data_IF_548058840675
#
_entry.id   IF_548058840675
#
_cell.length_a   1.000
_cell.length_b   1.000
_cell.length_c   1.000
_cell.angle_alpha   90.00
_cell.angle_beta   90.00
_cell.angle_gamma   90.00
#
_symmetry.space_group_name_H-M   'P 1'
#
loop_
_entity.id
_entity.type
_entity.pdbx_description
1 polymer ?
#
# COMPACT_ATOMS: atom_id res chain seq x y z
N UNK A 1 -30.16 10.85 18.89
CA UNK A 1 -28.60 10.14 18.63
C UNK A 1 -29.08 9.33 17.71
N UNK A 2 -28.98 9.15 16.94
CA UNK A 2 -29.40 7.72 15.54
C UNK A 2 -27.54 7.60 14.70
N UNK A 3 -27.64 6.43 14.94
CA UNK A 3 -25.95 6.26 14.30
C UNK A 3 -26.50 5.20 13.40
N UNK A 4 -25.63 5.27 12.26
CA UNK A 4 -25.71 4.94 10.94
C UNK A 4 -25.09 3.08 11.36
N UNK A 5 -25.70 2.52 10.49
CA UNK A 5 -25.44 1.28 10.41
C UNK A 5 -24.44 0.61 10.72
N UNK A 6 -23.30 1.29 9.52
CA UNK A 6 -22.09 1.07 9.01
C UNK A 6 -21.37 1.63 10.70
N UNK A 7 -21.48 2.30 11.28
CA UNK A 7 -21.12 2.76 12.45
C UNK A 7 -21.20 2.07 13.89
N UNK A 8 -22.43 1.34 13.92
CA UNK A 8 -22.94 -0.12 14.88
C UNK A 8 -22.03 -1.23 14.42
N UNK A 9 -21.78 -1.31 13.47
CA UNK A 9 -20.85 -2.72 12.64
C UNK A 9 -19.08 -2.56 12.90
N UNK A 10 -18.87 -1.11 12.96
CA UNK A 10 -17.29 -0.91 13.48
C UNK A 10 -17.50 -0.97 15.21
N UNK A 11 -18.17 -0.95 15.47
CA UNK A 11 -17.86 -0.26 16.78
C UNK A 11 -18.28 -2.42 17.56
N UNK A 12 -19.28 -2.77 16.93
CA UNK A 12 -19.00 -4.15 17.21
C UNK A 12 -18.05 -4.99 17.07
N UNK A 13 -17.19 -4.43 15.39
CA UNK A 13 -15.73 -5.24 15.05
C UNK A 13 -15.02 -4.98 16.08
N UNK A 14 -14.75 -3.55 16.81
CA UNK A 14 -13.59 -3.06 17.36
C UNK A 14 -13.87 -1.64 18.02
N UNK A 15 -14.68 -1.56 19.62
CA UNK A 15 -14.57 -0.69 19.87
C UNK A 15 -13.52 0.99 20.62
N UNK A 16 -12.00 0.03 20.04
CA UNK A 16 -11.01 0.69 20.32
C UNK A 16 -10.62 1.89 18.93
N UNK A 17 -10.91 0.71 17.83
CA UNK A 17 -10.90 1.45 16.56
C UNK A 17 -12.26 2.52 16.46
N UNK A 18 -13.58 2.04 16.89
CA UNK A 18 -14.69 2.94 17.08
C UNK A 18 -13.65 4.54 17.60
N UNK A 19 -13.62 4.30 18.63
CA UNK A 19 -13.02 5.61 19.19
C UNK A 19 -12.22 6.24 19.05
N UNK A 20 -10.88 5.66 18.15
CA UNK A 20 -10.51 6.86 17.57
C UNK A 20 -10.49 7.40 16.30
N UNK A 21 -11.42 6.47 15.66
CA UNK A 21 -12.50 6.98 14.26
C UNK A 21 -13.48 8.07 14.25
N UNK A 22 -13.88 7.88 15.32
CA UNK A 22 -15.35 8.58 15.57
C UNK A 22 -15.85 9.58 17.11
N UNK A 23 -14.43 9.22 17.90
CA UNK A 23 -14.82 10.07 19.16
C UNK A 23 -12.92 10.60 19.42
N UNK A 24 -12.08 10.05 18.74
CA UNK A 24 -10.67 11.26 18.82
C UNK A 24 -10.90 11.82 17.76
N UNK A 25 -11.37 11.46 16.44
CA UNK A 25 -11.35 12.45 15.03
C UNK A 25 -10.07 11.64 14.07
N UNK A 26 -9.66 10.72 14.59
CA UNK A 26 -8.44 10.31 13.93
C UNK A 26 -8.08 9.61 12.77
N UNK A 27 -7.96 10.01 11.77
CA UNK A 27 -8.18 9.41 10.31
C UNK A 27 -6.25 8.98 9.64
N UNK A 28 -6.33 7.93 8.93
CA UNK A 28 -5.02 7.47 8.61
C UNK A 28 -4.74 8.61 7.72
N UNK A 29 -3.64 8.93 7.58
CA UNK A 29 -3.13 9.85 6.51
C UNK A 29 -2.73 9.52 5.24
N UNK A 30 -3.77 9.03 4.05
CA UNK A 30 -3.64 8.33 3.17
C UNK A 30 -2.77 9.15 2.17
N UNK A 31 -2.65 10.55 2.70
CA UNK A 31 -1.28 11.30 2.08
C UNK A 31 0.14 11.06 2.39
N UNK A 32 0.06 10.00 3.47
CA UNK A 32 1.62 10.14 3.93
C UNK A 32 2.42 9.29 2.47
N UNK A 33 3.78 10.22 2.19
CA UNK A 33 4.90 10.09 1.00
C UNK A 33 5.30 7.97 1.25
N UNK A 34 5.31 7.90 2.19
CA UNK A 34 5.83 7.07 2.76
C UNK A 34 5.03 5.41 2.21
N UNK A 35 4.04 5.74 2.60
CA UNK A 35 2.95 5.02 2.29
C UNK A 35 2.56 4.73 0.51
N UNK A 36 2.67 6.12 0.33
CA UNK A 36 2.20 6.38 -1.49
C UNK A 36 3.84 5.95 -2.40
N UNK A 37 4.86 5.89 -1.42
CA UNK A 37 6.07 5.32 -1.94
C UNK A 37 5.83 3.85 -1.78
N UNK A 38 5.48 3.17 -1.19
CA UNK A 38 5.46 2.02 -0.91
C UNK A 38 4.84 1.15 -2.26
N UNK A 39 3.68 1.48 -2.15
CA UNK A 39 2.69 1.44 -3.23
C UNK A 39 2.86 1.24 -4.58
N UNK A 40 4.06 1.95 -5.11
CA UNK A 40 5.02 2.60 -6.42
C UNK A 40 5.81 1.48 -6.19
N UNK A 41 6.36 0.93 -5.10
CA UNK A 41 7.63 0.52 -4.81
C UNK A 41 6.67 -1.30 -5.06
N UNK A 42 5.90 -1.80 -4.77
CA UNK A 42 5.23 -3.15 -4.44
C UNK A 42 5.11 -2.88 -6.59
N UNK A 43 4.38 -2.02 -6.95
CA UNK A 43 4.59 -1.82 -8.46
C UNK A 43 5.77 -2.70 -9.43
N UNK A 44 6.74 -1.93 -9.29
CA UNK A 44 7.89 -1.80 -9.60
C UNK A 44 8.99 -3.78 -8.92
N UNK A 45 8.73 -3.84 -7.93
CA UNK A 45 9.12 -5.48 -7.58
C UNK A 45 8.20 -6.39 -8.26
N UNK A 46 6.35 -5.79 -8.76
CA UNK A 46 6.16 -7.06 -9.44
C UNK A 46 6.88 -6.73 -11.16
N UNK A 47 6.81 -5.65 -11.21
CA UNK A 47 7.56 -5.58 -12.66
C UNK A 47 9.38 -6.16 -12.65
N UNK A 48 10.20 -6.20 -11.67
CA UNK A 48 11.04 -6.97 -11.66
C UNK A 48 10.90 -8.38 -11.53
N UNK A 49 9.64 -8.94 -10.63
CA UNK A 49 10.10 -10.27 -11.16
C UNK A 49 8.95 -10.69 -11.98
N UNK A 50 8.87 -9.86 -13.31
CA UNK A 50 8.17 -10.06 -14.20
C UNK A 50 9.56 -10.25 -15.56
N UNK A 51 10.18 -9.58 -15.06
CA UNK A 51 11.81 -9.61 -15.74
C UNK A 51 11.68 -8.48 -16.71
N UNK A 52 10.65 -7.47 -16.66
CA UNK A 52 10.66 -5.99 -16.93
C UNK A 52 11.52 -4.66 -16.76
N UNK A 53 12.11 -3.87 -17.21
CA UNK A 53 12.36 -2.81 -16.21
C UNK A 53 11.85 -2.31 -14.80
N UNK A 54 12.15 -2.70 -13.95
CA UNK A 54 11.66 -1.94 -12.53
C UNK A 54 11.85 -0.81 -12.03
N UNK A 55 12.92 -0.42 -12.83
CA UNK A 55 13.64 1.11 -12.07
C UNK A 55 12.63 2.22 -13.02
N UNK A 56 12.03 2.03 -14.70
CA UNK A 56 11.31 2.48 -15.37
C UNK A 56 10.11 2.73 -14.54
N UNK A 57 9.60 1.64 -14.23
CA UNK A 57 8.44 1.18 -13.41
C UNK A 57 8.11 2.31 -12.41
N UNK A 58 9.05 2.07 -11.59
CA UNK A 58 9.32 2.89 -10.38
C UNK A 58 9.11 3.88 -10.63
N UNK A 59 9.75 5.07 -11.46
CA UNK A 59 10.18 6.06 -11.90
C UNK A 59 8.96 7.22 -12.50
N UNK A 60 7.74 6.07 -13.46
CA UNK A 60 6.85 5.93 -13.76
C UNK A 60 5.33 6.60 -12.86
N UNK A 61 5.63 5.56 -12.04
CA UNK A 61 4.05 5.74 -10.96
C UNK A 61 4.62 6.44 -10.11
N UNK A 62 6.07 6.51 -9.42
CA UNK A 62 6.48 7.96 -8.17
C UNK A 62 6.18 8.91 -8.95
N UNK A 63 6.45 9.55 -10.32
CA UNK A 63 6.36 10.69 -10.96
C UNK A 63 5.21 11.23 -10.89
N UNK A 64 4.02 10.50 -10.96
CA UNK A 64 2.59 10.70 -10.93
C UNK A 64 2.09 11.36 -9.19
N UNK A 65 3.19 11.06 -8.20
CA UNK A 65 2.42 11.63 -7.19
C UNK A 65 3.93 12.79 -6.91
N UNK A 66 4.73 13.45 -7.94
CA UNK A 66 5.51 14.14 -7.75
C UNK A 66 4.73 15.70 -7.53
N UNK A 67 3.24 15.86 -8.22
CA UNK A 67 3.05 17.09 -8.05
C UNK A 67 1.74 17.00 -7.04
N UNK A 68 1.83 15.67 -5.81
CA UNK A 68 0.70 15.94 -4.80
C UNK A 68 1.83 16.78 -3.90
N UNK A 69 1.13 17.49 -2.90
CA UNK A 69 1.35 18.27 -2.11
C UNK A 69 1.61 17.23 -0.87
N UNK A 70 2.92 16.30 -1.32
CA UNK A 70 2.71 15.38 0.05
C UNK A 70 3.76 16.31 1.29
N UNK A 71 3.51 15.86 2.19
CA UNK A 71 4.15 16.78 3.69
C UNK A 71 5.31 15.63 4.00
N UNK A 72 6.72 15.54 3.47
CA UNK A 72 7.76 14.89 4.18
C UNK A 72 8.20 15.32 5.40
N UNK A 73 8.44 14.36 5.99
CA UNK A 73 9.32 14.47 7.20
C UNK A 73 10.38 15.32 7.20
N UNK A 74 10.87 15.48 8.43
CA UNK A 74 12.32 16.63 8.13
C UNK A 74 13.70 15.28 7.40
N UNK A 75 13.64 15.73 6.60
CA UNK A 75 14.97 15.00 6.01
C UNK A 75 14.74 14.09 4.66
N UNK A 76 13.32 13.81 4.54
CA UNK A 76 12.96 13.17 3.78
C UNK A 76 12.52 14.00 2.02
N UNK A 77 12.66 13.81 1.07
CA UNK A 77 12.22 14.02 -0.36
C UNK A 77 11.94 13.25 -1.10
N UNK A 78 11.27 13.80 -2.50
CA UNK A 78 10.79 12.65 -3.08
C UNK A 78 11.92 12.59 -4.19
N UNK A 79 13.08 12.57 -4.56
CA UNK A 79 14.08 12.09 -4.75
C UNK A 79 14.71 11.31 -4.04
N UNK A 80 15.30 11.94 -2.39
CA UNK A 80 16.25 10.63 -2.12
C UNK A 80 14.70 9.57 -1.55
N UNK A 81 14.20 9.80 -1.57
CA UNK A 81 13.10 8.09 -1.47
C UNK A 81 13.11 7.43 -2.89
N UNK A 82 13.31 8.00 -4.03
CA UNK A 82 13.44 7.32 -5.38
C UNK A 82 14.97 6.85 -5.61
N UNK A 83 15.76 7.75 -5.41
CA UNK A 83 17.07 7.23 -4.68
C UNK A 83 17.53 5.91 -3.88
N UNK A 84 16.61 5.71 -3.01
CA UNK A 84 16.56 4.77 -1.75
C UNK A 84 16.13 3.57 -2.50
N UNK A 85 14.96 3.63 -3.21
CA UNK A 85 14.48 2.85 -3.85
C UNK A 85 15.13 1.82 -4.54
N UNK A 86 16.17 2.80 -5.90
CA UNK A 86 16.53 2.30 -7.04
C UNK A 86 17.80 1.55 -6.68
N UNK A 87 18.17 1.93 -5.45
CA UNK A 87 19.65 1.23 -4.80
C UNK A 87 18.71 -0.11 -4.10
N UNK A 88 17.68 -0.09 -3.75
CA UNK A 88 17.22 -1.24 -3.33
C UNK A 88 17.11 -2.24 -4.79
N UNK A 89 16.35 -1.99 -5.05
CA UNK A 89 16.14 -3.15 -6.40
C UNK A 89 17.37 -3.09 -7.14
N UNK A 90 18.54 -2.76 -7.49
CA UNK A 90 19.76 -2.65 -7.67
C UNK A 90 20.63 -4.06 -6.79
N UNK A 91 20.19 -3.70 -5.12
CA UNK A 91 20.98 -4.76 -4.43
C UNK A 91 20.00 -5.69 -4.10
N UNK A 92 18.75 -6.17 -4.99
CA UNK A 92 17.77 -6.94 -4.63
C UNK A 92 18.21 -7.68 -5.87
N UNK A 93 18.81 -7.15 -7.32
CA UNK A 93 18.64 -7.89 -8.54
C UNK A 93 20.44 -8.25 -8.42
N UNK A 94 21.60 -8.03 -7.52
CA UNK A 94 22.69 -8.12 -7.14
C UNK A 94 22.64 -9.82 -6.50
N UNK A 95 21.73 -9.54 -5.26
CA UNK A 95 21.58 -10.82 -4.69
C UNK A 95 21.52 -11.76 -5.10
N UNK A 96 20.49 -12.10 -5.95
CA UNK A 96 20.02 -13.56 -6.62
C UNK A 96 18.97 -13.96 -5.67
N UNK A 97 19.31 -13.73 -4.78
CA UNK A 97 18.71 -14.74 -3.11
C UNK A 97 17.64 -15.21 -3.33
N UNK A 98 16.62 -14.40 -4.28
CA UNK A 98 14.83 -14.57 -4.39
C UNK A 98 14.69 -14.56 -5.48
N UNK A 99 14.93 -16.04 -5.68
CA UNK A 99 14.26 -16.41 -7.18
C UNK A 99 13.04 -17.56 -6.88
N UNK A 100 11.92 -16.13 -7.04
CA UNK A 100 10.57 -16.61 -7.20
C UNK A 100 10.41 -17.56 -8.97
N UNK A 101 10.36 -18.72 -8.40
CA UNK A 101 10.41 -19.46 -9.88
C UNK A 101 9.12 -19.54 -10.52
N UNK A 102 7.93 -19.28 -10.06
CA UNK A 102 7.01 -18.72 -10.13
C UNK A 102 6.33 -17.36 -9.97
N UNK A 103 6.53 -16.23 -10.07
CA UNK A 103 5.51 -15.15 -10.42
C UNK A 103 4.36 -14.84 -9.97
N UNK A 104 3.87 -15.20 -11.38
CA UNK A 104 2.43 -15.03 -11.38
C UNK A 104 1.27 -16.53 -10.92
N UNK A 105 2.08 -17.26 -10.43
CA UNK A 105 1.30 -18.22 -9.48
C UNK A 105 1.86 -17.74 -7.92
N UNK A 106 2.67 -17.61 -7.63
CA UNK A 106 2.74 -17.01 -5.92
C UNK A 106 2.31 -16.11 -5.72
N UNK A 107 2.23 -14.98 -6.10
CA UNK A 107 1.35 -13.65 -6.06
C UNK A 107 -0.28 -13.96 -5.15
N UNK A 108 0.47 -13.55 -3.97
CA UNK A 108 -0.31 -14.02 -2.70
C UNK A 108 -1.93 -13.17 -3.31
N UNK A 109 -3.00 -13.04 -3.71
CA UNK A 109 -4.32 -12.85 -3.99
C UNK A 109 -4.51 -11.65 -3.00
N UNK A 110 -4.34 -10.02 -3.68
CA UNK A 110 -4.68 -9.19 -2.85
C UNK A 110 -5.65 -9.37 -2.63
N UNK A 111 -5.70 -9.38 -1.06
CA UNK A 111 -6.74 -9.51 0.03
C UNK A 111 -7.01 -8.36 -0.25
N UNK A 112 -8.48 -7.97 -1.05
CA UNK A 112 -8.65 -6.45 -1.07
C UNK A 112 -9.52 -6.20 -0.15
N UNK A 113 -9.20 -5.88 1.56
CA UNK A 113 -9.69 -5.29 2.73
C UNK A 113 -11.36 -5.47 1.67
N UNK A 114 -12.30 -5.62 2.00
CA UNK A 114 -13.83 -5.09 1.42
C UNK A 114 -14.22 -4.12 2.06
N UNK A 115 -14.42 -3.53 1.20
CA UNK A 115 -14.56 -1.66 1.14
C UNK A 115 -15.95 -1.46 1.77
N UNK A 116 -17.11 -2.71 0.99
CA UNK A 116 -18.13 -2.74 1.52
C UNK A 116 -18.38 -4.70 2.08
N UNK A 117 -19.94 -4.56 3.10
CA UNK A 117 -20.41 -5.46 3.54
C UNK A 117 -21.14 -6.94 3.04
N UNK A 118 -20.91 -6.62 1.81
CA UNK A 118 -21.88 -7.47 1.10
C UNK A 118 -20.55 -8.41 0.72
N UNK A 119 -19.20 -7.83 0.33
CA UNK A 119 -18.03 -8.62 -0.08
C UNK A 119 -18.02 -9.80 1.14
N UNK A 120 -18.40 -9.18 2.51
CA UNK A 120 -17.38 -10.35 3.17
C UNK A 120 -18.52 -11.61 3.61
N UNK A 121 -19.98 -11.78 3.34
CA UNK A 121 -20.11 -12.60 2.99
C UNK A 121 -20.09 -13.91 1.90
N UNK A 122 -19.80 -13.15 0.95
CA UNK A 122 -19.56 -14.47 0.21
C UNK A 122 -17.89 -14.92 0.66
N UNK A 123 -17.42 -14.51 1.18
CA UNK A 123 -16.61 -15.48 1.51
C UNK A 123 -16.14 -16.33 2.70
N UNK A 124 -17.52 -16.22 3.56
CA UNK A 124 -17.80 -17.02 4.69
C UNK A 124 -18.71 -18.40 4.11
N UNK A 125 -19.55 -17.98 3.05
CA UNK A 125 -20.04 -19.46 2.48
C UNK A 125 -19.39 -19.93 1.30
N UNK A 126 -17.45 -20.48 0.97
CA UNK A 126 -16.90 -20.67 0.29
C UNK A 126 -16.03 -21.38 1.35
#
# INVERSE_FOLDING_TARGET
>A
MTYSYTQIAQYLRCPRSYRHRYLDGWREKDNSPALLFGRCFEQALAAFFAREDSAAVLFNEWRKHQDAQLEYSRGDSWERMFRQGVQLLERLAQDDRIQVRHPQKNMQPRHDIPKNLTDCWLLILS
#
